data_IF_954827403282
#
_entry.id   IF_954827403282
#
_cell.length_a   1.000
_cell.length_b   1.000
_cell.length_c   1.000
_cell.angle_alpha   90.00
_cell.angle_beta   90.00
_cell.angle_gamma   90.00
#
_symmetry.space_group_name_H-M   'P 1'
#
loop_
_entity.id
_entity.type
_entity.pdbx_description
1 polymer ?
#
# COMPACT_ATOMS: atom_id res chain seq x y z
N UNK A 1 0.88 8.82 8.05
CA UNK A 1 0.83 7.06 7.85
C UNK A 1 0.60 6.34 8.48
N UNK A 2 -0.40 5.38 8.01
CA UNK A 2 -1.06 4.53 9.29
C UNK A 2 -0.34 3.32 8.03
N UNK A 3 0.01 2.03 8.87
CA UNK A 3 0.45 0.76 8.31
C UNK A 3 -0.47 -0.29 9.29
N UNK A 4 -1.08 -0.95 7.98
CA UNK A 4 -1.94 -2.21 8.74
C UNK A 4 -1.23 -3.93 7.99
N UNK A 5 -1.02 -4.42 8.64
CA UNK A 5 -0.67 -5.86 8.71
C UNK A 5 -1.49 -6.63 9.07
N UNK A 6 -2.08 -7.71 8.68
CA UNK A 6 -3.28 -9.02 9.26
C UNK A 6 -4.52 -8.55 9.46
N UNK A 7 -4.46 -6.99 9.28
CA UNK A 7 -5.82 -6.40 9.93
C UNK A 7 -5.58 -6.15 10.92
N UNK A 8 -4.56 -5.35 11.41
CA UNK A 8 -4.50 -4.92 12.83
C UNK A 8 -3.07 -3.69 12.23
N UNK A 9 -3.00 -2.92 13.17
CA UNK A 9 -2.05 -1.86 13.34
C UNK A 9 -0.83 -2.23 13.80
N UNK A 10 0.11 -1.43 12.54
CA UNK A 10 1.37 -1.80 12.89
C UNK A 10 2.56 -0.85 12.78
N UNK A 11 3.26 -0.56 13.41
CA UNK A 11 4.78 0.33 13.47
C UNK A 11 5.40 0.46 11.90
N UNK A 12 5.92 -0.85 11.53
CA UNK A 12 6.61 -0.75 10.73
C UNK A 12 5.69 -2.06 9.42
N UNK A 13 6.71 -2.45 8.61
CA UNK A 13 6.80 -3.64 7.47
C UNK A 13 8.28 -4.21 7.67
N UNK A 14 8.87 -5.30 7.64
CA UNK A 14 10.13 -5.46 7.94
C UNK A 14 10.23 -6.34 6.42
N UNK A 15 11.20 -6.40 5.86
CA UNK A 15 11.94 -7.18 4.43
C UNK A 15 10.72 -8.87 3.68
N UNK A 16 10.27 -8.80 3.04
CA UNK A 16 9.25 -9.67 2.76
C UNK A 16 7.99 -10.08 3.26
N UNK A 17 7.63 -8.60 4.36
CA UNK A 17 6.34 -8.56 5.00
C UNK A 17 5.67 -7.72 3.85
N UNK A 18 4.12 -8.38 3.67
CA UNK A 18 3.09 -7.73 2.63
C UNK A 18 2.22 -7.08 4.22
N UNK A 19 1.93 -5.72 3.63
CA UNK A 19 0.29 -4.90 4.45
C UNK A 19 0.23 -3.52 3.81
N UNK A 20 -1.02 -2.82 4.46
CA UNK A 20 -1.36 -1.49 3.63
C UNK A 20 -0.80 -0.31 3.98
N UNK A 21 -0.51 0.73 3.15
CA UNK A 21 -0.05 1.68 3.95
C UNK A 21 -1.18 3.27 3.59
N UNK A 22 -1.82 3.54 4.72
CA UNK A 22 -2.84 4.19 4.59
C UNK A 22 -1.87 6.06 4.91
N UNK A 23 -2.41 6.75 3.60
CA UNK A 23 -1.65 7.87 3.16
C UNK A 23 -2.46 8.70 3.13
N UNK A 24 -2.48 10.30 3.72
CA UNK A 24 -3.17 11.46 4.01
C UNK A 24 -3.65 11.77 2.00
N UNK A 25 -2.64 11.90 1.14
CA UNK A 25 -2.34 12.18 0.01
C UNK A 25 -1.24 11.18 -0.83
N UNK A 26 -1.24 10.90 -2.00
CA UNK A 26 -0.36 9.62 -2.94
C UNK A 26 -0.75 9.90 -4.45
N UNK A 27 0.45 10.07 -5.11
CA UNK A 27 0.46 10.44 -6.51
C UNK A 27 -0.34 9.56 -7.32
N UNK A 28 -0.49 7.69 -6.67
CA UNK A 28 -0.83 6.87 -7.20
C UNK A 28 -2.62 6.97 -7.21
N UNK A 29 -2.96 6.51 -8.79
CA UNK A 29 -4.68 7.03 -8.56
C UNK A 29 -4.92 5.10 -7.82
N UNK A 30 -5.87 5.55 -7.48
CA UNK A 30 -6.21 4.21 -6.87
C UNK A 30 -7.66 3.29 -8.36
N UNK A 31 -7.63 2.57 -8.11
CA UNK A 31 -8.53 0.99 -8.70
C UNK A 31 -10.10 2.38 -8.72
N UNK A 32 -10.70 2.26 -9.92
CA UNK A 32 -12.06 2.62 -9.77
C UNK A 32 -12.34 2.85 -11.52
N UNK A 33 -14.12 2.71 -11.54
CA UNK A 33 -14.57 2.99 -12.77
C UNK A 33 -14.29 2.39 -13.65
N UNK A 34 -13.46 0.64 -13.28
CA UNK A 34 -13.19 -0.32 -14.72
C UNK A 34 -11.72 -0.23 -14.83
N UNK A 35 -10.92 0.79 -14.53
CA UNK A 35 -9.73 0.89 -14.22
C UNK A 35 -8.78 -0.06 -13.33
N UNK A 36 -7.67 -0.14 -13.53
CA UNK A 36 -6.75 -1.20 -12.49
C UNK A 36 -5.85 -0.20 -11.60
N UNK A 37 -5.82 0.67 -11.17
CA UNK A 37 -5.16 1.12 -9.65
C UNK A 37 -3.66 0.99 -10.43
N UNK A 38 -2.74 2.02 -9.99
CA UNK A 38 -1.60 2.49 -10.33
C UNK A 38 -0.35 1.11 -9.42
N UNK A 39 -0.21 0.79 -9.60
CA UNK A 39 1.27 0.12 -8.96
C UNK A 39 2.77 0.60 -9.37
N UNK A 40 3.81 0.63 -8.78
CA UNK A 40 4.69 1.30 -8.56
C UNK A 40 5.58 1.19 -7.01
N UNK A 41 6.52 2.41 -6.76
CA UNK A 41 7.55 2.10 -5.67
C UNK A 41 7.03 3.51 -4.86
N UNK A 42 7.19 3.38 -3.71
CA UNK A 42 7.31 4.08 -2.31
C UNK A 42 8.77 3.71 -1.83
N UNK A 43 9.57 5.29 -1.91
CA UNK A 43 10.70 5.13 -1.51
C UNK A 43 11.52 6.14 -0.74
N UNK A 44 12.27 6.25 0.19
CA UNK A 44 12.81 7.20 0.61
C UNK A 44 14.53 6.78 0.67
N UNK A 45 15.37 7.69 1.46
CA UNK A 45 16.20 7.61 1.66
C UNK A 45 17.30 5.69 1.82
N UNK A 46 16.32 5.33 2.85
CA UNK A 46 16.41 4.05 3.58
C UNK A 46 15.59 3.06 3.49
N UNK A 47 14.86 3.08 2.44
CA UNK A 47 13.36 1.98 2.03
C UNK A 47 12.96 2.02 1.03
N UNK A 48 12.80 0.97 0.73
CA UNK A 48 11.85 1.27 -0.58
C UNK A 48 10.27 0.11 -0.10
N UNK A 49 9.57 0.24 -1.17
CA UNK A 49 8.04 -0.76 -0.65
C UNK A 49 7.46 -0.58 -2.22
N UNK A 50 7.26 -1.79 -3.21
CA UNK A 50 6.53 -1.92 -4.10
C UNK A 50 5.19 -1.64 -3.82
N UNK A 51 4.48 -0.36 -4.41
CA UNK A 51 2.83 -0.62 -4.38
C UNK A 51 2.37 -1.75 -5.88
N UNK A 52 1.35 -2.66 -5.18
CA UNK A 52 0.87 -3.64 -6.03
C UNK A 52 -0.49 -3.38 -6.32
N UNK A 53 -1.12 -3.18 -5.46
CA UNK A 53 -2.65 -2.22 -4.97
C UNK A 53 -2.47 -1.13 -5.16
N UNK A 54 -3.81 -0.22 -5.28
CA UNK A 54 -3.91 1.29 -4.68
C UNK A 54 -5.41 1.35 -4.83
N UNK A 55 -6.39 1.59 -3.68
CA UNK A 55 -7.35 1.48 -3.48
C UNK A 55 -7.78 3.03 -2.78
N UNK A 56 -9.15 3.34 -2.93
CA UNK A 56 -9.86 4.96 -2.20
C UNK A 56 -10.18 3.46 -0.54
N UNK A 57 -9.55 4.29 0.16
CA UNK A 57 -10.15 4.10 1.67
C UNK A 57 -11.74 3.17 2.44
N UNK A 58 -12.57 4.01 1.35
CA UNK A 58 -14.15 4.15 1.54
C UNK A 58 -14.66 2.80 0.72
N UNK A 59 -13.54 2.35 -0.66
CA UNK A 59 -14.27 1.47 -1.17
C UNK A 59 -13.61 -0.02 -1.10
N UNK A 60 -13.05 -0.13 0.13
CA UNK A 60 -12.51 -1.62 1.05
C UNK A 60 -13.29 -2.22 1.60
N UNK A 61 -14.30 -3.15 0.49
CA UNK A 61 -14.66 -4.11 1.39
C UNK A 61 -13.43 -5.60 0.99
N UNK A 62 -12.34 -5.71 1.37
CA UNK A 62 -11.49 -6.95 1.65
C UNK A 62 -10.41 -6.81 0.23
N UNK A 63 -9.31 -6.21 0.84
CA UNK A 63 -8.21 -6.87 0.75
C UNK A 63 -7.43 -6.64 -1.01
N UNK A 64 -6.34 -5.75 -0.29
CA UNK A 64 -4.51 -6.47 -0.90
C UNK A 64 -3.92 -5.60 -0.46
N UNK A 65 -2.16 -5.92 -0.18
CA UNK A 65 -1.21 -5.93 0.00
C UNK A 65 -0.20 -4.69 -0.93
N UNK A 66 0.78 -4.49 -0.13
CA UNK A 66 2.17 -3.95 -0.74
C UNK A 66 3.20 -4.83 -0.30
N UNK A 67 4.18 -5.22 -1.20
CA UNK A 67 5.49 -5.99 -1.05
C UNK A 67 6.73 -5.38 -1.24
N UNK A 68 7.53 -5.86 0.05
CA UNK A 68 8.65 -4.62 -0.12
C UNK A 68 9.85 -5.31 -0.67
N UNK A 69 10.50 -5.68 -1.89
CA UNK A 69 11.57 -5.76 -2.27
C UNK A 69 12.72 -5.29 -1.81
N UNK A 70 13.87 -5.51 -1.68
CA UNK A 70 15.17 -5.34 -1.50
C UNK A 70 15.39 -3.63 -1.95
#
# INVERSE_FOLDING_TARGET
>A
VGIIKKKSLAKELNQGEEGELILKSTPFYPEGGGQIGDQGLIFTSNSRAQVVDTQKTDERNNGRTISKNH
#
